data_IF_876171227388
#
_entry.id   IF_876171227388
#
_cell.length_a   1.000
_cell.length_b   1.000
_cell.length_c   1.000
_cell.angle_alpha   90.00
_cell.angle_beta   90.00
_cell.angle_gamma   90.00
#
_symmetry.space_group_name_H-M   'P 1'
#
loop_
_entity.id
_entity.type
_entity.pdbx_description
1 polymer ?
#
# COMPACT_ATOMS: atom_id res chain seq x y z
N UNK A 1 -3.17 6.52 1.68
CA UNK A 1 -3.40 6.41 3.15
C UNK A 1 -5.14 6.76 3.48
N UNK A 2 -5.61 7.74 2.98
CA UNK A 2 -7.06 7.86 3.37
C UNK A 2 -7.84 7.03 4.47
N UNK A 3 -8.33 6.42 4.54
CA UNK A 3 -9.44 5.35 5.17
C UNK A 3 -8.23 4.79 6.26
N UNK A 4 -7.09 4.32 6.68
CA UNK A 4 -6.18 4.46 7.63
C UNK A 4 -6.43 5.65 8.52
N UNK A 5 -5.70 7.05 7.43
CA UNK A 5 -5.27 8.06 8.43
C UNK A 5 -6.70 8.57 9.04
N UNK A 6 -8.23 8.56 8.41
CA UNK A 6 -9.36 9.01 8.74
C UNK A 6 -9.84 8.22 10.22
N UNK A 7 -9.81 7.22 10.93
CA UNK A 7 -9.81 6.11 11.55
C UNK A 7 -8.91 6.41 12.54
N UNK A 8 -7.27 6.98 12.12
CA UNK A 8 -6.43 6.91 13.32
C UNK A 8 -6.46 8.10 13.82
N UNK A 9 -6.49 9.31 12.88
CA UNK A 9 -6.76 11.02 14.07
C UNK A 9 -7.04 11.52 12.48
N UNK A 10 -7.97 11.83 12.65
CA UNK A 10 -9.25 12.71 11.94
C UNK A 10 -8.40 14.24 11.19
N UNK A 11 -7.48 14.88 12.31
CA UNK A 11 -6.75 15.73 12.15
C UNK A 11 -5.59 15.53 11.16
N UNK A 12 -5.00 14.61 11.34
CA UNK A 12 -4.13 13.70 10.30
C UNK A 12 -4.41 13.76 9.26
N UNK A 13 -6.18 12.97 9.09
CA UNK A 13 -6.20 12.81 8.04
C UNK A 13 -6.76 14.48 6.80
N UNK A 14 -7.25 14.85 7.66
CA UNK A 14 -7.04 16.71 7.20
C UNK A 14 -6.08 17.22 6.73
N UNK A 15 -4.88 17.56 7.60
CA UNK A 15 -3.50 18.12 6.99
C UNK A 15 -3.14 17.14 5.67
N UNK A 16 -3.18 15.69 5.67
CA UNK A 16 -2.37 15.12 4.72
C UNK A 16 -3.54 14.77 3.02
N UNK A 17 -4.54 14.95 3.42
CA UNK A 17 -5.65 14.30 2.69
C UNK A 17 -6.39 15.49 2.00
N UNK A 18 -6.55 16.50 2.96
CA UNK A 18 -7.56 17.76 2.29
C UNK A 18 -6.87 18.63 2.17
N UNK A 19 -5.49 18.90 3.21
CA UNK A 19 -4.74 20.22 2.63
C UNK A 19 -3.25 19.95 1.87
N UNK A 20 -3.35 18.27 1.98
CA UNK A 20 -2.67 17.52 0.90
C UNK A 20 -0.68 17.92 1.54
N UNK A 21 -0.76 18.37 2.87
CA UNK A 21 0.52 18.92 3.46
C UNK A 21 1.24 17.35 3.81
N UNK A 22 2.13 16.84 2.97
CA UNK A 22 2.60 15.73 3.06
C UNK A 22 4.21 16.22 2.96
N UNK A 23 4.87 15.41 3.94
CA UNK A 23 6.58 15.61 4.33
C UNK A 23 7.15 13.97 3.84
N UNK A 24 7.44 14.06 3.20
CA UNK A 24 8.73 12.78 2.48
C UNK A 24 10.04 12.85 3.93
N UNK A 25 10.72 11.84 4.50
CA UNK A 25 11.78 11.61 4.57
C UNK A 25 12.43 10.30 3.78
N UNK A 26 13.80 10.21 4.85
CA UNK A 26 14.36 9.35 4.09
C UNK A 26 13.92 7.54 4.39
N UNK A 27 12.87 7.57 5.29
CA UNK A 27 12.05 6.29 5.51
C UNK A 27 11.17 6.27 4.39
N UNK A 28 10.45 7.50 4.27
CA UNK A 28 9.23 6.93 3.04
C UNK A 28 9.71 6.86 1.86
N UNK A 29 10.96 7.24 1.15
CA UNK A 29 11.46 6.96 -0.12
C UNK A 29 12.32 5.76 -0.22
N UNK A 30 13.03 5.03 1.25
CA UNK A 30 13.03 3.78 1.19
C UNK A 30 12.12 3.04 1.19
N UNK A 31 11.03 3.45 1.45
CA UNK A 31 9.84 2.46 1.41
C UNK A 31 9.46 2.46 0.28
N UNK A 32 9.16 3.21 -0.39
CA UNK A 32 8.60 3.37 -2.21
C UNK A 32 9.39 2.72 -3.01
N UNK A 33 11.27 2.61 -2.63
CA UNK A 33 11.87 1.85 -3.46
C UNK A 33 11.61 0.49 -2.69
N UNK A 34 11.12 -0.13 -2.00
CA UNK A 34 11.06 -1.71 -1.89
C UNK A 34 9.85 -1.48 -2.62
N UNK A 35 9.05 -1.26 -2.67
CA UNK A 35 7.89 -1.29 -4.07
C UNK A 35 8.20 -1.21 -5.03
N UNK A 36 8.88 -0.75 -5.78
CA UNK A 36 10.34 -0.44 -6.98
C UNK A 36 10.74 -1.75 -7.43
N UNK A 37 11.45 -2.10 -6.41
CA UNK A 37 12.73 -2.96 -6.34
C UNK A 37 12.42 -4.61 -5.91
N UNK A 38 10.89 -4.83 -5.23
CA UNK A 38 11.14 -6.19 -5.14
C UNK A 38 10.53 -7.25 -6.26
N UNK A 39 11.49 -7.96 -6.81
CA UNK A 39 11.65 -8.94 -7.76
C UNK A 39 12.51 -10.17 -7.43
N UNK A 40 11.74 -11.17 -7.03
CA UNK A 40 12.32 -12.78 -6.82
C UNK A 40 12.09 -13.01 -8.35
N UNK A 41 12.94 -13.17 -9.52
CA UNK A 41 12.36 -13.93 -10.60
C UNK A 41 12.04 -15.53 -10.52
N UNK A 42 12.12 -16.08 -9.00
CA UNK A 42 12.14 -17.62 -8.76
C UNK A 42 10.64 -17.97 -8.10
N UNK A 43 9.25 -16.79 -8.67
CA UNK A 43 8.28 -17.01 -7.79
C UNK A 43 7.14 -17.48 -9.27
N UNK A 44 6.92 -19.03 -9.24
CA UNK A 44 5.87 -20.00 -9.85
C UNK A 44 4.62 -19.47 -9.97
N UNK A 45 4.16 -18.41 -9.20
CA UNK A 45 2.76 -17.82 -9.39
C UNK A 45 3.18 -16.47 -10.16
N UNK A 46 2.04 -16.33 -11.22
CA UNK A 46 2.07 -15.26 -11.94
C UNK A 46 1.41 -13.82 -10.83
N UNK A 47 2.71 -13.33 -10.14
CA UNK A 47 2.27 -11.82 -9.55
C UNK A 47 1.89 -10.35 -10.48
N UNK A 48 0.94 -10.43 -9.88
CA UNK A 48 0.33 -9.02 -10.19
C UNK A 48 0.73 -8.22 -9.90
N UNK A 49 1.31 -6.94 -10.48
CA UNK A 49 2.14 -5.85 -9.53
C UNK A 49 0.62 -4.72 -9.55
N UNK A 50 0.67 -3.62 -8.74
CA UNK A 50 0.21 -2.29 -9.00
C UNK A 50 -1.57 -2.58 -9.59
N UNK A 51 -2.10 -3.32 -8.98
CA UNK A 51 -3.87 -4.00 -8.97
C UNK A 51 -4.81 -2.65 -8.47
N UNK A 52 -5.40 -2.08 -9.77
CA UNK A 52 -6.25 -1.08 -8.86
C UNK A 52 -7.93 -1.84 -8.34
N UNK A 53 -8.17 -1.56 -7.59
CA UNK A 53 -9.32 -2.16 -6.86
C UNK A 53 -10.21 -1.07 -6.42
N UNK A 54 -11.38 -0.88 -6.79
CA UNK A 54 -12.01 0.18 -6.52
C UNK A 54 -14.14 -0.87 -5.87
N UNK A 55 -14.69 -0.38 -5.09
CA UNK A 55 -16.09 -0.49 -4.48
C UNK A 55 -17.23 0.46 -5.05
N UNK A 56 -17.30 0.51 -6.21
CA UNK A 56 -18.67 1.65 -6.27
C UNK A 56 -19.50 1.71 -5.17
N UNK A 57 -20.26 0.76 -4.46
CA UNK A 57 -21.35 1.06 -3.45
C UNK A 57 -20.67 2.17 -2.31
N UNK A 58 -19.13 1.81 -2.12
CA UNK A 58 -18.36 2.57 -0.70
C UNK A 58 -17.87 4.02 -1.55
N UNK A 59 -17.84 3.99 -2.77
CA UNK A 59 -17.00 4.65 -3.51
C UNK A 59 -15.40 4.88 -2.92
N UNK A 60 -15.20 3.36 -2.68
CA UNK A 60 -13.90 3.35 -2.30
C UNK A 60 -12.85 3.13 -3.75
N UNK A 61 -11.67 3.42 -3.84
CA UNK A 61 -10.50 3.28 -4.79
C UNK A 61 -9.36 3.14 -4.07
N UNK A 62 -8.46 2.15 -4.49
CA UNK A 62 -7.12 2.52 -4.40
C UNK A 62 -6.18 1.13 -5.08
N UNK A 63 -4.81 0.97 -4.69
CA UNK A 63 -4.08 0.40 -5.50
C UNK A 63 -3.23 -0.90 -4.61
N UNK A 64 -3.25 -1.92 -4.81
CA UNK A 64 -2.36 -2.96 -4.63
C UNK A 64 -1.33 -2.92 -4.83
N UNK A 65 -0.36 -3.59 -3.51
CA UNK A 65 0.96 -3.65 -3.91
C UNK A 65 1.27 -4.72 -5.09
N UNK A 66 0.32 -5.96 -4.49
CA UNK A 66 0.91 -7.30 -5.39
C UNK A 66 -0.37 -7.79 -5.14
N UNK A 67 -0.98 -8.86 -6.19
CA UNK A 67 -1.59 -10.46 -5.79
C UNK A 67 -0.53 -11.45 -6.39
N UNK A 68 -1.14 -12.42 -5.61
CA UNK A 68 -0.49 -13.49 -5.88
C UNK A 68 -1.54 -15.14 -5.56
N UNK A 69 -1.25 -15.87 -6.72
CA UNK A 69 -2.37 -17.24 -6.79
C UNK A 69 -1.72 -18.10 -5.53
N UNK A 70 -2.24 -18.32 -4.89
CA UNK A 70 -2.05 -19.57 -3.44
C UNK A 70 -3.50 -20.43 -2.83
N UNK A 71 -3.57 -21.84 -3.66
CA UNK A 71 -4.17 -22.80 -3.70
C UNK A 71 -5.38 -22.57 -4.06
N UNK A 72 -5.21 -21.83 -5.79
CA UNK A 72 -5.93 -21.22 -6.63
C UNK A 72 -7.06 -20.20 -6.22
N UNK A 73 -6.62 -19.47 -5.13
CA UNK A 73 -7.40 -18.44 -4.41
C UNK A 73 -6.03 -16.93 -4.91
N UNK A 74 -6.78 -15.59 -5.21
CA UNK A 74 -6.23 -14.80 -5.31
C UNK A 74 -5.72 -14.20 -3.76
N UNK A 75 -4.58 -13.83 -3.83
CA UNK A 75 -4.35 -13.42 -2.08
C UNK A 75 -3.16 -12.16 -2.22
N UNK A 76 -4.21 -11.25 -1.64
CA UNK A 76 -3.10 -9.79 -1.66
C UNK A 76 -2.34 -10.03 -0.85
N UNK A 77 -0.98 -8.84 -1.18
CA UNK A 77 0.93 -8.67 -0.66
C UNK A 77 0.39 -7.20 -0.84
N UNK A 78 0.99 -6.90 0.54
CA UNK A 78 1.37 -5.31 1.39
C UNK A 78 2.65 -5.27 1.76
N UNK A 79 3.53 -4.80 0.67
CA UNK A 79 5.26 -4.54 1.71
C UNK A 79 5.21 -3.62 2.82
N UNK A 80 5.64 -3.36 3.68
CA UNK A 80 5.75 -2.67 4.41
C UNK A 80 7.30 -2.67 5.25
N UNK A 81 7.93 -1.49 5.03
CA UNK A 81 9.40 -1.33 5.55
C UNK A 81 9.14 -0.39 6.84
N UNK A 82 9.67 -1.31 8.13
CA UNK A 82 9.54 0.05 9.52
C UNK A 82 10.39 -0.97 10.07
N UNK A 83 11.04 -0.31 11.24
CA UNK A 83 11.68 -0.67 12.80
C UNK A 83 10.35 -0.14 13.94
N UNK A 84 10.62 -1.84 14.34
CA UNK A 84 9.48 -1.90 15.71
C UNK A 84 10.96 -1.16 16.85
N UNK A 85 9.68 -0.55 17.56
CA UNK A 85 10.25 -0.26 18.51
C UNK A 85 10.27 -1.33 19.39
N UNK A 86 12.02 -1.56 20.00
CA UNK A 86 12.68 -2.44 20.85
C UNK A 86 12.30 -2.58 22.37
#
# INVERSE_FOLDING_TARGET
MALHALLYCERLFYLEEVEEIRVADGAVYAGRRLHDEVVSLDDETPERRSVEVASVRWGLQGKLDAVRRRDGQWVVYEHKRGRCRR
#
